data_IF_972408850383
#
_entry.id   IF_972408850383
#
_cell.length_a   1.000
_cell.length_b   1.000
_cell.length_c   1.000
_cell.angle_alpha   90.00
_cell.angle_beta   90.00
_cell.angle_gamma   90.00
#
_symmetry.space_group_name_H-M   'P 1'
#
loop_
_entity.id
_entity.type
_entity.pdbx_description
1 polymer ?
#
# COMPACT_ATOMS: atom_id res chain seq x y z
N UNK A 1 27.25 -18.70 18.44
CA UNK A 1 26.61 -18.09 16.49
C UNK A 1 25.35 -17.87 17.07
N UNK A 2 24.83 -16.62 18.03
CA UNK A 2 23.51 -16.31 18.54
C UNK A 2 23.17 -16.16 17.18
N UNK A 3 22.20 -16.66 16.77
CA UNK A 3 20.52 -16.26 15.58
C UNK A 3 20.15 -14.93 16.69
N UNK A 4 20.47 -13.92 15.87
CA UNK A 4 20.01 -12.79 16.48
C UNK A 4 18.09 -12.79 15.66
N UNK A 5 17.63 -13.41 16.53
CA UNK A 5 16.08 -13.38 16.07
C UNK A 5 15.34 -12.13 16.21
N UNK A 6 15.32 -11.97 14.79
CA UNK A 6 14.91 -10.38 14.07
C UNK A 6 13.21 -10.20 15.06
N UNK A 7 12.92 -9.29 15.52
CA UNK A 7 12.29 -8.83 16.23
C UNK A 7 10.42 -9.63 15.26
N UNK A 8 9.52 -9.98 16.09
CA UNK A 8 8.73 -10.52 15.78
C UNK A 8 7.39 -9.42 14.71
N UNK A 9 7.22 -9.15 13.90
CA UNK A 9 6.79 -8.05 12.90
C UNK A 9 4.85 -7.61 13.57
N UNK A 10 5.13 -6.67 14.13
CA UNK A 10 3.83 -6.48 14.87
C UNK A 10 2.99 -5.45 13.67
N UNK A 11 1.48 -5.26 13.74
CA UNK A 11 0.78 -4.81 12.92
C UNK A 11 -0.12 -3.91 13.78
N UNK A 12 0.23 -2.66 13.36
CA UNK A 12 -0.66 -1.27 13.85
C UNK A 12 -2.07 -1.22 12.61
N UNK A 13 -2.59 0.24 13.49
CA UNK A 13 -3.45 0.83 12.59
C UNK A 13 -3.11 1.36 11.20
N UNK A 14 -1.66 1.68 11.28
CA UNK A 14 -0.98 2.16 10.19
C UNK A 14 -0.83 1.02 8.87
N UNK A 15 -0.65 -0.32 9.83
CA UNK A 15 -0.49 -1.55 8.79
C UNK A 15 -1.92 -1.84 8.29
N UNK A 16 -3.04 -1.78 9.41
CA UNK A 16 -4.31 -1.55 8.18
C UNK A 16 -4.41 -0.76 7.47
N UNK A 17 -4.31 0.41 7.50
CA UNK A 17 -4.35 1.84 6.23
C UNK A 17 -3.60 1.43 4.93
N UNK A 18 -2.34 0.81 5.25
CA UNK A 18 -1.48 0.83 4.07
C UNK A 18 -2.45 -0.78 3.60
N UNK A 19 -2.52 -2.10 3.98
CA UNK A 19 -3.19 -2.94 3.64
C UNK A 19 -4.38 -2.66 2.82
N UNK A 20 -5.30 -2.12 3.35
CA UNK A 20 -6.52 -2.12 2.33
C UNK A 20 -5.85 -0.96 1.55
N UNK A 21 -5.28 0.58 1.26
CA UNK A 21 -4.80 0.93 -0.10
C UNK A 21 -4.34 -0.15 -1.24
N UNK A 22 -3.50 -0.96 -0.45
CA UNK A 22 -2.52 -1.80 -1.10
C UNK A 22 -3.87 -2.85 -2.20
N UNK A 23 -5.07 -3.63 -1.40
CA UNK A 23 -5.70 -4.24 -1.40
C UNK A 23 -6.90 -3.49 -2.50
N UNK A 24 -7.14 -2.57 -2.52
CA UNK A 24 -7.40 -1.31 -3.29
C UNK A 24 -7.02 -1.30 -4.90
N UNK A 25 -5.76 -1.04 -4.63
CA UNK A 25 -4.96 -1.04 -5.51
C UNK A 25 -4.91 -1.81 -6.92
N UNK A 26 -5.28 -1.19 -8.18
CA UNK A 26 -5.43 -1.48 -9.76
C UNK A 26 -4.30 -1.94 -10.20
N UNK A 27 -4.00 -3.36 -11.34
CA UNK A 27 -2.78 -3.32 -12.14
C UNK A 27 -2.03 -2.26 -12.82
N UNK A 28 -2.80 -1.08 -12.92
CA UNK A 28 -2.41 0.31 -12.96
C UNK A 28 -1.87 1.22 -11.85
N UNK A 29 -2.15 0.97 -10.90
CA UNK A 29 -1.51 1.80 -9.53
C UNK A 29 -0.27 1.64 -9.16
N UNK A 30 0.58 2.48 -9.26
CA UNK A 30 2.23 2.44 -9.26
C UNK A 30 2.15 2.15 -8.00
N UNK A 31 1.72 2.15 -7.03
CA UNK A 31 1.33 1.63 -5.41
C UNK A 31 1.28 0.06 -4.97
N UNK A 32 0.53 -0.29 -6.54
CA UNK A 32 0.30 -1.55 -6.32
C UNK A 32 0.88 -3.05 -6.66
N UNK A 33 2.57 -2.25 -6.88
CA UNK A 33 3.19 -3.44 -7.04
C UNK A 33 3.27 -4.54 -7.83
N UNK A 34 2.46 -4.52 -8.86
CA UNK A 34 2.28 -5.33 -9.93
C UNK A 34 2.80 -5.40 -10.67
N UNK A 35 3.30 -6.62 -11.53
CA UNK A 35 4.11 -6.84 -12.27
C UNK A 35 3.33 -7.22 -13.78
N UNK A 36 3.04 -6.62 -14.94
CA UNK A 36 2.34 -6.16 -15.97
C UNK A 36 2.86 -7.42 -16.94
N UNK A 37 3.44 -8.47 -16.78
CA UNK A 37 3.50 -9.83 -17.42
C UNK A 37 3.34 -10.68 -16.61
N UNK A 38 3.53 -10.47 -15.42
CA UNK A 38 3.32 -11.73 -14.33
C UNK A 38 2.02 -11.54 -13.49
N UNK A 39 0.99 -12.67 -14.65
CA UNK A 39 -0.48 -12.86 -14.06
C UNK A 39 -0.48 -13.69 -13.28
N UNK A 40 -0.24 -14.59 -12.63
CA UNK A 40 -0.31 -15.84 -11.71
C UNK A 40 0.55 -14.56 -10.67
N UNK A 41 1.58 -14.22 -10.42
CA UNK A 41 2.08 -13.43 -9.32
C UNK A 41 0.96 -11.96 -8.69
N UNK A 42 0.22 -11.71 -9.84
CA UNK A 42 -0.35 -10.38 -9.55
C UNK A 42 -1.51 -10.77 -8.78
N UNK A 43 -2.11 -11.91 -9.37
CA UNK A 43 -3.46 -13.11 -8.84
C UNK A 43 -3.11 -13.69 -7.15
N UNK A 44 -1.63 -13.59 -6.97
CA UNK A 44 -1.62 -14.55 -6.01
C UNK A 44 -1.41 -12.94 -5.20
N UNK A 45 -0.63 -11.92 -5.03
CA UNK A 45 -0.15 -11.06 -4.45
C UNK A 45 -1.67 -10.48 -4.31
N UNK A 46 -3.01 -10.30 -4.81
CA UNK A 46 -4.03 -9.60 -4.92
C UNK A 46 -4.57 -10.37 -3.34
N UNK A 47 -5.06 -11.47 -3.49
CA UNK A 47 -5.18 -13.00 -2.63
C UNK A 47 -4.38 -12.49 -1.53
N UNK A 48 -3.44 -12.58 -1.44
CA UNK A 48 -2.95 -12.27 0.04
C UNK A 48 -2.77 -11.40 0.48
N UNK A 49 -3.35 -9.92 -0.18
CA UNK A 49 -3.65 -8.93 0.55
C UNK A 49 -5.55 -8.92 1.37
N UNK A 50 -5.71 -9.03 0.21
CA UNK A 50 -7.40 -9.81 0.39
C UNK A 50 -7.68 -10.08 1.68
N UNK A 51 -6.92 -11.38 2.07
CA UNK A 51 -6.55 -12.38 3.46
C UNK A 51 -6.13 -11.42 4.44
N UNK A 52 -5.00 -10.89 3.95
CA UNK A 52 -4.61 -9.93 5.06
C UNK A 52 -5.43 -8.72 5.53
N UNK A 53 -6.25 -8.28 4.69
CA UNK A 53 -6.63 -6.83 5.09
C UNK A 53 -7.88 -7.66 6.11
N UNK A 54 -8.51 -8.68 5.77
CA UNK A 54 -9.61 -9.28 6.46
C UNK A 54 -9.38 -9.97 8.02
N UNK A 55 -8.60 -10.29 8.23
CA UNK A 55 -7.61 -11.21 9.34
C UNK A 55 -7.32 -9.30 10.06
N UNK A 56 -7.23 -8.23 9.59
CA UNK A 56 -6.63 -7.39 10.11
C UNK A 56 -8.08 -6.62 10.61
N UNK A 57 -8.90 -6.50 10.50
CA UNK A 57 -10.20 -6.35 10.51
C UNK A 57 -10.74 -6.94 11.44
N UNK A 58 -10.99 -8.32 11.07
CA UNK A 58 -11.12 -9.27 12.20
C UNK A 58 -10.28 -9.15 13.97
N UNK A 59 -9.16 -8.60 13.68
CA UNK A 59 -8.49 -8.16 14.97
C UNK A 59 -8.80 -6.79 15.27
N UNK A 60 -8.87 -5.71 14.51
CA UNK A 60 -9.05 -4.72 15.08
C UNK A 60 -11.04 -4.57 15.75
N UNK A 61 -11.85 -5.40 15.20
CA UNK A 61 -13.17 -5.60 15.13
C UNK A 61 -14.17 -4.71 14.14
N UNK A 62 -13.18 -4.45 13.34
CA UNK A 62 -13.91 -3.76 12.08
C UNK A 62 -14.08 -3.94 10.65
N UNK A 63 -15.16 -4.32 9.86
CA UNK A 63 -15.22 -4.63 8.81
C UNK A 63 -15.25 -2.82 7.89
N UNK A 64 -14.39 -3.00 7.20
CA UNK A 64 -14.58 -1.58 6.21
C UNK A 64 -15.15 -1.26 5.35
N UNK A 65 -16.73 -1.84 5.45
CA UNK A 65 -18.17 -1.75 4.73
C UNK A 65 -18.69 -0.41 4.91
N UNK A 66 -19.15 -0.05 3.91
CA UNK A 66 -20.29 0.79 3.95
C UNK A 66 -21.63 0.85 4.77
N UNK A 67 -22.28 -0.74 4.61
CA UNK A 67 -23.10 -0.73 5.94
C UNK A 67 -22.86 -0.87 6.87
N UNK A 68 -21.81 -1.63 7.48
CA UNK A 68 -21.46 -1.78 9.07
C UNK A 68 -20.81 -0.15 9.71
N UNK A 69 -20.62 0.43 8.66
CA UNK A 69 -20.72 2.19 9.34
C UNK A 69 -21.55 2.97 10.05
N UNK A 70 -22.91 2.29 9.35
CA UNK A 70 -24.34 2.78 9.92
C UNK A 70 -24.43 2.68 11.51
N UNK A 71 -23.85 1.89 11.90
CA UNK A 71 -23.84 2.02 13.30
C UNK A 71 -22.75 2.30 14.51
N UNK A 72 -22.04 3.12 13.58
CA UNK A 72 -21.06 4.01 14.50
C UNK A 72 -21.31 5.76 14.01
N UNK A 73 -21.53 5.75 15.28
CA UNK A 73 -21.54 7.51 15.02
C UNK A 73 -21.06 8.07 14.29
N UNK A 74 -21.80 9.24 13.10
CA UNK A 74 -20.83 9.89 12.02
C UNK A 74 -20.00 8.76 11.04
N UNK A 75 -20.08 7.50 11.33
CA UNK A 75 -19.02 6.32 10.68
C UNK A 75 -19.07 6.42 9.12
N UNK A 76 -20.60 7.32 8.56
CA UNK A 76 -20.85 7.01 7.37
C UNK A 76 -20.36 8.02 6.34
N UNK A 77 -20.23 9.37 6.93
CA UNK A 77 -19.22 10.58 6.75
C UNK A 77 -17.45 10.10 7.19
N UNK A 78 -17.10 10.00 7.94
CA UNK A 78 -15.66 9.32 8.36
C UNK A 78 -15.15 8.44 7.24
N UNK A 79 -16.21 7.57 6.87
CA UNK A 79 -15.81 6.20 5.63
C UNK A 79 -15.95 6.88 4.76
N UNK A 80 -16.41 7.67 4.39
CA UNK A 80 -16.71 8.24 2.82
C UNK A 80 -15.38 8.87 2.82
N UNK A 81 -15.36 9.89 4.13
CA UNK A 81 -13.43 10.76 3.72
C UNK A 81 -12.91 9.77 3.64
N UNK A 82 -12.66 8.76 4.62
CA UNK A 82 -11.43 7.57 4.57
C UNK A 82 -11.24 6.73 2.92
N UNK A 83 -12.67 6.64 2.42
CA UNK A 83 -12.28 6.09 1.00
C UNK A 83 -11.96 7.18 0.00
N UNK A 84 -12.12 8.83 0.14
CA UNK A 84 -11.59 9.87 -0.61
C UNK A 84 -10.05 9.81 -0.65
N UNK A 85 -10.03 9.66 0.59
CA UNK A 85 -7.94 9.91 0.96
C UNK A 85 -7.57 8.74 -0.05
N UNK A 86 -7.96 7.22 0.57
CA UNK A 86 -7.67 5.89 -0.08
C UNK A 86 -7.33 6.08 -1.92
N UNK A 87 -8.65 6.82 -2.35
CA UNK A 87 -8.86 7.10 -3.81
C UNK A 87 -7.78 8.19 -4.55
N UNK A 88 -7.43 9.14 -3.52
CA UNK A 88 -6.34 10.59 -3.49
C UNK A 88 -4.97 9.84 -3.30
N UNK A 89 -4.78 8.81 -3.20
CA UNK A 89 -3.99 8.44 -2.27
C UNK A 89 -3.26 7.50 -3.78
N UNK A 90 -3.86 6.56 -4.21
CA UNK A 90 -3.67 5.59 -5.20
C UNK A 90 -3.73 6.74 -6.56
N UNK A 91 -4.35 7.77 -6.44
CA UNK A 91 -3.86 8.42 -7.78
C UNK A 91 -2.81 9.35 -7.66
N UNK A 92 -1.76 9.12 -6.69
CA UNK A 92 -0.49 9.58 -6.85
C UNK A 92 0.43 9.05 -8.27
N UNK A 93 0.71 10.20 -8.68
CA UNK A 93 1.83 9.73 -9.76
C UNK A 93 2.93 10.79 -10.71
N UNK A 94 3.80 10.71 -10.37
CA UNK A 94 4.87 11.08 -11.05
C UNK A 94 5.13 11.35 -12.50
N UNK A 95 5.97 12.53 -12.99
CA UNK A 95 6.00 12.71 -14.55
C UNK A 95 5.89 11.45 -15.32
N UNK A 96 7.19 10.19 -14.88
CA UNK A 96 8.01 9.12 -15.06
C UNK A 96 6.87 8.18 -14.78
N UNK A 97 5.84 8.21 -14.55
CA UNK A 97 4.75 7.31 -14.13
C UNK A 97 3.98 6.94 -15.91
N UNK A 98 4.31 5.19 -16.09
CA UNK A 98 3.79 4.86 -17.61
C UNK A 98 4.57 5.12 -18.84
N UNK A 99 6.00 5.38 -18.47
CA UNK A 99 7.01 6.16 -19.49
C UNK A 99 7.66 4.96 -19.72
N UNK A 100 7.51 4.14 -20.76
CA UNK A 100 7.93 2.72 -21.03
C UNK A 100 9.69 2.99 -21.53
N UNK A 101 10.22 4.54 -22.22
CA UNK A 101 10.87 4.44 -22.41
C UNK A 101 12.20 5.47 -21.76
N UNK A 102 12.21 4.85 -20.53
CA UNK A 102 13.09 5.53 -19.40
C UNK A 102 14.65 5.73 -20.35
N UNK A 103 15.34 5.03 -20.25
CA UNK A 103 16.82 4.83 -20.89
C UNK A 103 17.27 5.84 -21.99
N UNK A 104 16.00 5.82 -22.56
CA UNK A 104 15.87 7.09 -23.86
C UNK A 104 15.60 8.33 -23.58
N UNK A 105 14.48 9.11 -22.87
CA UNK A 105 14.16 9.99 -21.79
C UNK A 105 16.19 10.27 -21.08
N UNK A 106 16.10 9.58 -20.06
CA UNK A 106 17.48 9.83 -19.31
C UNK A 106 18.41 10.36 -20.18
N UNK A 107 19.15 9.18 -21.73
CA UNK A 107 20.51 10.06 -22.27
C UNK A 107 19.82 11.63 -23.37
N UNK A 108 18.52 11.44 -23.64
CA UNK A 108 18.20 12.89 -23.76
C UNK A 108 18.62 13.86 -22.95
N UNK A 109 17.89 13.68 -21.87
CA UNK A 109 18.14 14.73 -20.83
C UNK A 109 19.38 15.20 -20.54
N UNK A 110 20.56 14.29 -20.64
CA UNK A 110 22.07 14.13 -20.43
C UNK A 110 22.99 15.03 -21.53
N UNK A 111 22.30 14.58 -22.91
CA UNK A 111 22.74 15.17 -23.83
C UNK A 111 22.24 16.72 -23.59
N UNK A 112 21.11 16.92 -23.72
CA UNK A 112 20.70 18.42 -23.62
C UNK A 112 21.70 19.79 -22.17
N UNK A 113 22.61 18.61 -21.58
CA UNK A 113 23.30 19.34 -20.25
C UNK A 113 22.61 20.30 -19.33
N UNK A 114 22.86 21.19 -18.98
CA UNK A 114 22.45 22.16 -17.81
C UNK A 114 20.65 22.09 -17.74
N UNK A 115 19.87 22.31 -18.98
CA UNK A 115 18.24 22.39 -19.12
C UNK A 115 17.99 20.56 -18.59
N UNK A 116 18.80 19.74 -19.10
CA UNK A 116 18.00 18.09 -18.93
C UNK A 116 18.36 17.80 -17.06
N UNK A 117 19.69 18.69 -16.63
CA UNK A 117 20.36 18.13 -15.21
C UNK A 117 18.98 18.81 -14.32
N UNK A 118 18.65 20.18 -14.83
CA UNK A 118 17.58 20.90 -14.26
C UNK A 118 15.99 19.91 -14.03
N UNK A 119 15.92 19.37 -15.15
CA UNK A 119 14.61 18.60 -14.93
C UNK A 119 14.82 17.54 -14.03
N UNK A 120 15.70 17.08 -14.01
CA UNK A 120 15.84 15.59 -13.22
C UNK A 120 16.67 15.83 -12.23
N UNK A 121 16.72 16.88 -11.60
CA UNK A 121 16.49 17.48 -10.47
C UNK A 121 14.97 17.41 -9.97
N UNK A 122 14.50 18.72 -10.73
CA UNK A 122 12.97 18.87 -10.58
C UNK A 122 12.48 17.43 -10.52
N UNK A 123 12.48 16.38 -11.30
CA UNK A 123 11.76 14.86 -10.96
C UNK A 123 11.85 14.36 -9.96
N UNK A 124 13.50 14.24 -9.85
CA UNK A 124 13.31 13.69 -8.40
C UNK A 124 12.81 14.76 -6.97
N UNK A 125 12.74 15.78 -6.97
CA UNK A 125 11.53 16.86 -6.02
C UNK A 125 11.03 16.22 -6.67
N UNK A 126 9.82 16.14 -7.71
CA UNK A 126 8.77 15.51 -7.80
C UNK A 126 8.41 14.67 -6.48
N UNK A 127 9.12 13.38 -7.08
CA UNK A 127 9.61 12.05 -6.15
C UNK A 127 9.32 12.19 -4.61
N UNK A 128 10.02 12.83 -4.44
CA UNK A 128 10.04 13.42 -2.75
C UNK A 128 8.74 13.77 -2.80
N UNK A 129 8.04 14.62 -3.42
CA UNK A 129 6.95 15.54 -2.64
C UNK A 129 5.55 13.94 -2.95
N UNK A 130 5.99 13.45 -3.78
CA UNK A 130 4.63 12.03 -3.94
C UNK A 130 5.08 11.16 -2.61
N UNK A 131 5.96 10.88 -2.13
CA UNK A 131 6.38 10.01 -1.06
C UNK A 131 5.99 10.72 0.26
N UNK A 132 6.05 11.89 0.43
CA UNK A 132 5.46 12.80 1.77
C UNK A 132 4.10 12.91 1.36
N UNK A 133 3.26 13.02 0.74
CA UNK A 133 2.25 13.17 0.05
C UNK A 133 1.54 12.09 0.41
N UNK A 134 2.50 10.53 -0.05
CA UNK A 134 1.79 9.12 0.41
C UNK A 134 2.30 9.03 1.86
N UNK A 135 2.62 9.51 2.53
CA UNK A 135 2.68 9.28 4.05
C UNK A 135 1.53 9.96 4.83
N UNK A 136 1.31 11.27 3.99
CA UNK A 136 0.21 12.42 4.74
C UNK A 136 -0.78 11.62 4.59
N UNK A 137 -1.02 11.12 3.55
CA UNK A 137 -2.47 10.12 3.20
C UNK A 137 -2.29 9.16 4.37
N UNK A 138 -1.77 7.87 4.63
CA UNK A 138 -1.62 7.43 5.19
C UNK A 138 -2.01 8.01 6.90
N UNK A 139 -1.41 8.68 7.37
CA UNK A 139 -1.98 9.79 8.65
C UNK A 139 -2.91 10.17 8.50
N UNK A 140 -3.75 10.64 7.75
CA UNK A 140 -5.02 10.90 8.15
C UNK A 140 -5.56 9.24 7.61
N UNK A 141 -5.68 8.57 6.76
CA UNK A 141 -6.00 7.14 6.83
C UNK A 141 -5.91 6.22 8.53
N UNK A 142 -4.91 6.39 9.50
CA UNK A 142 -4.56 5.99 10.17
C UNK A 142 -5.43 6.72 11.57
N UNK A 143 -5.47 7.93 11.62
CA UNK A 143 -6.13 8.80 12.30
C UNK A 143 -7.70 8.36 12.03
N UNK A 144 -8.36 8.11 11.07
CA UNK A 144 -9.71 7.92 10.39
C UNK A 144 -9.73 6.55 11.11
N UNK A 145 -9.15 5.45 10.98
CA UNK A 145 -9.41 4.44 11.29
C UNK A 145 -9.17 4.49 13.09
N UNK A 146 -8.51 4.88 13.63
CA UNK A 146 -8.30 5.80 15.20
C UNK A 146 -9.78 6.01 15.75
N UNK A 147 -10.30 6.66 15.15
CA UNK A 147 -11.59 7.15 15.48
C UNK A 147 -12.64 5.78 15.36
N UNK A 148 -12.83 5.18 13.76
CA UNK A 148 -13.87 4.25 13.86
C UNK A 148 -13.61 2.94 14.52
N UNK A 149 -12.43 2.49 15.07
CA UNK A 149 -11.95 1.57 15.60
C UNK A 149 -12.18 1.79 17.40
N UNK A 150 -12.33 2.89 17.78
CA UNK A 150 -12.69 3.38 19.28
C UNK A 150 -11.67 2.95 20.06
N UNK A 151 -12.65 2.29 21.10
CA UNK A 151 -10.93 1.65 22.00
C UNK A 151 -10.12 0.60 21.98
N UNK A 152 -10.22 0.42 20.50
CA UNK A 152 -9.23 -0.50 19.89
C UNK A 152 -8.26 0.21 19.24
N UNK A 153 -8.16 1.19 19.04
CA UNK A 153 -7.04 2.06 18.30
C UNK A 153 -5.42 2.25 18.98
N UNK A 154 -5.46 1.46 19.95
CA UNK A 154 -4.37 1.20 20.54
C UNK A 154 -3.66 -0.22 20.48
N UNK A 155 -4.51 -0.90 20.26
CA UNK A 155 -3.98 -2.25 19.65
C UNK A 155 -3.47 -2.70 18.83
N UNK A 156 -1.89 -3.89 19.53
CA UNK A 156 -1.35 -3.93 17.90
C UNK A 156 -1.07 -5.22 17.68
N UNK A 157 -0.86 -6.36 17.09
CA UNK A 157 -1.06 -7.40 16.51
C UNK A 157 0.10 -7.99 16.33
N UNK A 158 0.89 -9.31 16.45
CA UNK A 158 1.87 -9.90 15.97
C UNK A 158 1.55 -10.76 14.69
N UNK A 159 2.50 -11.50 13.97
CA UNK A 159 2.43 -12.04 12.91
C UNK A 159 2.00 -13.72 13.49
N UNK A 160 2.12 -13.73 14.54
CA UNK A 160 1.24 -15.24 15.67
C UNK A 160 -0.14 -14.73 15.72
N UNK A 161 -0.14 -13.73 16.10
CA UNK A 161 -1.77 -13.76 16.29
C UNK A 161 -2.48 -13.53 14.86
N UNK A 162 -2.13 -13.20 13.19
CA UNK A 162 -2.30 -13.49 12.24
C UNK A 162 -2.06 -15.18 11.48
N UNK A 163 -1.61 -15.67 12.46
CA UNK A 163 -0.93 -17.08 12.26
C UNK A 163 -2.66 -17.80 12.74
N UNK A 164 -2.84 -17.37 13.95
CA UNK A 164 -3.96 -17.85 14.42
C UNK A 164 -5.32 -18.09 14.09
N UNK A 165 -5.17 -16.84 13.36
CA UNK A 165 -6.67 -17.04 12.14
C UNK A 165 -6.23 -17.68 11.24
N UNK A 166 -4.97 -18.05 10.58
CA UNK A 166 -5.01 -18.78 9.56
C UNK A 166 -4.32 -17.90 8.30
N UNK A 167 -3.53 -17.21 8.35
CA UNK A 167 -3.34 -16.00 7.56
C UNK A 167 -1.80 -16.49 7.51
N UNK A 168 -1.16 -16.76 6.24
CA UNK A 168 0.45 -16.40 6.76
C UNK A 168 0.93 -15.23 5.69
N UNK A 169 1.65 -14.46 6.62
CA UNK A 169 1.75 -12.59 6.59
C UNK A 169 3.01 -12.51 5.53
N UNK A 170 3.50 -13.74 5.01
CA UNK A 170 4.26 -13.75 3.88
C UNK A 170 4.06 -13.58 2.62
N UNK A 171 4.25 -11.93 1.71
CA UNK A 171 4.25 -11.52 0.80
C UNK A 171 4.51 -12.68 -0.30
N UNK A 172 3.77 -13.13 -1.37
CA UNK A 172 4.42 -13.81 -2.25
C UNK A 172 6.08 -12.84 -3.09
N UNK A 173 6.49 -13.37 -3.69
CA UNK A 173 7.96 -13.05 -4.37
C UNK A 173 7.57 -13.21 -5.88
N UNK A 174 7.62 -12.05 -6.46
CA UNK A 174 7.70 -12.13 -8.14
C UNK A 174 8.70 -13.06 -8.43
N UNK A 175 9.96 -13.33 -8.20
CA UNK A 175 10.82 -14.21 -8.95
C UNK A 175 10.12 -15.94 -8.63
N UNK A 176 9.55 -16.45 -7.77
CA UNK A 176 8.63 -17.30 -7.32
C UNK A 176 7.90 -17.87 -8.26
N UNK A 177 7.30 -17.18 -9.12
CA UNK A 177 6.21 -17.34 -10.60
C UNK A 177 6.68 -16.89 -11.47
N UNK A 178 8.11 -17.01 -12.32
CA UNK A 178 8.64 -16.63 -13.40
C UNK A 178 8.33 -18.21 -13.90
N UNK A 179 8.68 -19.00 -13.09
CA UNK A 179 8.90 -20.63 -13.98
C UNK A 179 7.40 -20.77 -14.60
N UNK A 180 6.66 -20.64 -15.61
CA UNK A 180 5.72 -21.14 -16.74
C UNK A 180 6.03 -20.62 -18.00
N UNK A 181 6.81 -20.10 -18.86
CA UNK A 181 7.01 -19.94 -19.93
C UNK A 181 8.12 -20.84 -20.52
N UNK A 182 7.92 -22.10 -20.58
CA UNK A 182 8.21 -22.74 -22.01
C UNK A 182 7.49 -23.16 -22.68
#
# INVERSE_FOLDING_TARGET
MSSETAAPRSYSLRDLAETYVLAQANWSDPIGGYVQENTSYNAALRKYRERLLEALEGLYGLTLEMGQMVEIPRGTVLFMHFKRTVSSCLALRTPGSGYLEAGLLLRSLEAAGDPGRRVLETSTRIDKFMDQSREAHLDILEDLLRILVGGNAALTFTAEDLRSLGVDDTPPVAADFLSAAE
#
